data_IF_556531451966
#
_entry.id   IF_556531451966
#
_cell.length_a   1.000
_cell.length_b   1.000
_cell.length_c   1.000
_cell.angle_alpha   90.00
_cell.angle_beta   90.00
_cell.angle_gamma   90.00
#
_symmetry.space_group_name_H-M   'P 1'
#
loop_
_entity.id
_entity.type
_entity.pdbx_description
1 polymer ?
#
# COMPACT_ATOMS: atom_id res chain seq x y z
N UNK A 1 -12.30 5.24 -15.44
CA UNK A 1 -13.36 6.45 -14.57
C UNK A 1 -11.77 6.29 -13.44
N UNK A 2 -11.88 7.50 -13.38
CA UNK A 2 -10.42 7.70 -12.44
C UNK A 2 -11.14 7.98 -10.82
N UNK A 3 -10.79 7.28 -9.91
CA UNK A 3 -11.01 6.90 -8.54
C UNK A 3 -9.83 7.87 -7.70
N UNK A 4 -11.03 8.65 -6.75
CA UNK A 4 -9.95 9.36 -6.52
C UNK A 4 -9.64 9.17 -4.97
N UNK A 5 -8.65 8.95 -4.70
CA UNK A 5 -7.99 8.26 -3.50
C UNK A 5 -8.69 7.39 -2.82
N UNK A 6 -8.66 6.14 -3.68
CA UNK A 6 -9.25 4.61 -3.33
C UNK A 6 -10.27 4.75 -3.19
N UNK A 7 -11.32 5.73 -3.13
CA UNK A 7 -13.11 5.74 -2.66
C UNK A 7 -13.78 4.83 -2.90
N UNK A 8 -13.66 3.95 -4.26
CA UNK A 8 -14.21 2.52 -4.67
C UNK A 8 -14.27 1.82 -3.26
N UNK A 9 -13.14 1.54 -2.91
CA UNK A 9 -13.29 0.70 -1.73
C UNK A 9 -14.52 0.74 -0.48
N UNK A 10 -14.97 2.19 -0.33
CA UNK A 10 -16.22 2.34 0.34
C UNK A 10 -17.35 2.36 -0.41
N UNK A 11 -17.37 2.03 -1.44
CA UNK A 11 -18.66 2.40 -2.35
C UNK A 11 -19.44 1.07 -2.74
N UNK A 12 -20.45 0.88 -2.12
CA UNK A 12 -20.97 -0.32 -1.92
C UNK A 12 -21.98 -0.30 -3.65
N UNK A 13 -22.09 1.22 -4.18
CA UNK A 13 -22.32 0.85 -6.13
C UNK A 13 -21.52 0.90 -6.51
N UNK A 14 -20.23 0.70 -6.40
CA UNK A 14 -19.03 0.08 -7.62
C UNK A 14 -19.49 -1.40 -7.91
N UNK A 15 -19.61 -0.95 -9.26
CA UNK A 15 -20.01 -2.37 -10.04
C UNK A 15 -18.86 -3.50 -10.10
N UNK A 16 -17.97 -3.14 -9.94
CA UNK A 16 -16.75 -3.62 -10.18
C UNK A 16 -16.19 -4.58 -8.53
N UNK A 17 -16.84 -5.99 -7.96
CA UNK A 17 -16.96 -6.02 -6.89
C UNK A 17 -15.49 -6.52 -6.53
N UNK A 18 -14.10 -6.79 -7.87
CA UNK A 18 -13.24 -6.73 -6.68
C UNK A 18 -12.96 -5.67 -6.02
N UNK A 19 -13.30 -4.25 -6.49
CA UNK A 19 -12.94 -3.11 -6.52
C UNK A 19 -13.06 -2.66 -4.92
N UNK A 20 -14.70 -2.69 -4.90
CA UNK A 20 -14.73 -2.25 -3.44
C UNK A 20 -14.60 -3.69 -2.03
N UNK A 21 -14.13 -3.03 -1.41
CA UNK A 21 -14.12 -4.24 0.34
C UNK A 21 -15.59 -4.58 0.82
N UNK A 22 -16.77 -4.28 0.37
CA UNK A 22 -17.72 -4.79 1.18
C UNK A 22 -18.74 -5.35 0.04
N UNK A 23 -19.60 -5.80 0.74
CA UNK A 23 -19.95 -6.88 -0.21
C UNK A 23 -21.57 -5.83 -1.20
N UNK A 24 -22.21 -6.55 -2.02
CA UNK A 24 -22.99 -5.46 -2.28
C UNK A 24 -24.19 -4.63 -1.71
N UNK A 25 -24.31 -5.53 -0.88
CA UNK A 25 -25.45 -4.76 0.69
C UNK A 25 -24.55 -4.26 1.76
N UNK A 26 -22.88 -3.82 1.51
CA UNK A 26 -22.33 -2.82 2.22
C UNK A 26 -22.08 -3.31 3.65
N UNK A 27 -21.90 -4.78 3.27
CA UNK A 27 -21.05 -5.37 4.44
C UNK A 27 -19.76 -5.92 4.75
N UNK A 28 -19.43 -4.71 5.30
CA UNK A 28 -17.35 -5.25 5.48
C UNK A 28 -17.02 -6.25 6.13
N UNK A 29 -15.83 -7.05 6.16
CA UNK A 29 -15.88 -8.06 7.07
C UNK A 29 -14.10 -7.51 7.49
N UNK A 30 -14.13 -7.86 8.98
CA UNK A 30 -12.75 -7.75 9.55
C UNK A 30 -11.29 -8.63 8.81
N UNK A 31 -10.25 -7.71 7.95
CA UNK A 31 -8.98 -9.13 7.71
C UNK A 31 -8.01 -9.61 8.65
N UNK A 32 -8.46 -9.28 10.12
CA UNK A 32 -7.32 -10.11 10.87
C UNK A 32 -6.20 -8.58 10.88
N UNK A 33 -5.57 -9.13 12.39
CA UNK A 33 -4.45 -8.41 12.87
C UNK A 33 -3.22 -8.77 11.10
N UNK A 34 -1.69 -8.21 11.11
CA UNK A 34 -0.84 -8.27 10.00
C UNK A 34 -0.51 -9.37 9.91
N UNK A 35 -0.34 -10.25 11.01
CA UNK A 35 0.20 -11.87 10.88
C UNK A 35 -0.83 -12.76 10.74
N UNK A 36 -2.49 -12.60 10.43
CA UNK A 36 -3.28 -13.54 10.78
C UNK A 36 -3.65 -13.42 9.10
N UNK A 37 -3.90 -14.34 8.70
CA UNK A 37 -4.66 -14.55 6.87
C UNK A 37 -6.51 -13.88 6.87
N UNK A 38 -6.73 -14.15 8.46
CA UNK A 38 -8.21 -13.84 8.46
C UNK A 38 -8.51 -13.24 9.84
N UNK A 39 -9.87 -12.74 10.12
CA UNK A 39 -10.02 -12.31 11.45
C UNK A 39 -10.69 -13.77 12.12
N UNK A 40 -10.19 -14.22 13.55
CA UNK A 40 -10.58 -15.30 13.83
C UNK A 40 -11.91 -14.48 14.80
N UNK A 41 -12.34 -13.72 14.85
CA UNK A 41 -13.68 -13.39 15.76
C UNK A 41 -14.88 -12.85 14.58
N UNK A 42 -14.67 -13.10 13.13
CA UNK A 42 -15.47 -12.83 11.99
C UNK A 42 -16.16 -11.95 12.32
N UNK A 43 -15.48 -10.19 12.70
CA UNK A 43 -15.81 -9.02 13.04
C UNK A 43 -16.78 -8.34 11.18
N UNK A 44 -17.79 -8.18 11.91
CA UNK A 44 -18.44 -7.55 10.61
C UNK A 44 -18.75 -6.18 10.70
N UNK A 45 -19.56 -5.44 9.60
CA UNK A 45 -20.54 -3.82 10.19
C UNK A 45 -20.73 -3.60 8.62
N UNK A 46 -21.91 -3.46 8.68
CA UNK A 46 -22.43 -2.39 7.65
C UNK A 46 -22.92 -0.60 7.99
N UNK A 47 -21.79 -0.34 7.35
CA UNK A 47 -21.91 1.01 7.43
C UNK A 47 -23.08 2.13 7.24
N UNK A 48 -23.31 1.07 6.23
CA UNK A 48 -24.62 2.20 5.22
C UNK A 48 -26.18 1.27 6.11
N UNK A 49 -26.17 0.97 7.09
CA UNK A 49 -27.16 0.23 7.11
C UNK A 49 -27.71 1.12 8.81
N UNK A 50 -27.60 1.95 9.21
CA UNK A 50 -27.78 3.11 10.27
C UNK A 50 -26.93 4.11 10.55
N UNK A 51 -27.12 4.92 11.10
CA UNK A 51 -26.05 6.21 11.61
C UNK A 51 -25.10 5.82 12.50
N UNK A 52 -25.95 4.34 13.92
CA UNK A 52 -25.14 4.06 14.75
C UNK A 52 -23.74 3.13 13.90
N UNK A 53 -23.73 2.14 13.12
CA UNK A 53 -23.25 1.35 12.68
C UNK A 53 -22.10 2.11 11.49
N UNK A 54 -22.48 3.57 10.64
CA UNK A 54 -21.41 4.51 10.46
C UNK A 54 -20.40 5.13 11.60
N UNK A 55 -20.75 5.15 12.49
CA UNK A 55 -20.41 6.13 13.67
C UNK A 55 -18.98 5.03 14.25
N UNK A 56 -20.01 3.89 14.18
CA UNK A 56 -18.80 2.63 15.06
C UNK A 56 -17.85 2.26 13.54
N UNK A 57 -18.19 2.15 12.37
CA UNK A 57 -17.14 1.80 11.40
C UNK A 57 -15.72 3.17 11.31
N UNK A 58 -16.29 4.31 12.14
CA UNK A 58 -15.17 5.15 11.97
C UNK A 58 -14.15 4.63 13.13
N UNK A 59 -14.19 3.64 13.95
CA UNK A 59 -13.48 3.13 14.97
C UNK A 59 -12.62 2.08 14.18
N UNK A 60 -13.04 1.52 13.00
CA UNK A 60 -12.06 0.45 12.12
C UNK A 60 -11.27 1.01 11.47
N UNK A 61 -9.90 0.64 11.10
CA UNK A 61 -8.97 0.99 10.55
C UNK A 61 -7.96 0.46 9.29
N UNK A 62 -7.54 1.23 8.65
CA UNK A 62 -6.58 0.35 7.50
C UNK A 62 -5.20 0.40 8.41
N UNK A 63 -4.95 -0.91 8.85
CA UNK A 63 -3.78 -0.94 9.36
C UNK A 63 -2.28 -1.34 8.26
N UNK A 64 -1.33 -0.69 8.29
CA UNK A 64 -0.48 -1.07 7.54
C UNK A 64 0.53 -2.37 8.21
N UNK A 65 0.72 -3.32 7.37
CA UNK A 65 1.46 -4.21 7.71
C UNK A 65 2.56 -4.68 7.40
N UNK A 66 3.05 -3.57 6.68
CA UNK A 66 4.45 -3.34 6.75
C UNK A 66 4.74 -1.68 7.70
N UNK A 67 4.77 -1.29 8.47
CA UNK A 67 4.36 0.24 9.25
C UNK A 67 5.22 1.42 8.32
N UNK A 68 3.77 1.97 8.02
CA UNK A 68 4.52 3.19 7.23
C UNK A 68 5.44 3.72 8.13
N UNK A 69 5.44 4.54 9.25
CA UNK A 69 6.13 5.45 10.30
C UNK A 69 7.41 4.74 10.89
N UNK A 70 7.60 3.33 11.36
CA UNK A 70 8.65 2.44 11.95
C UNK A 70 8.93 1.92 10.55
N UNK A 71 8.94 1.86 9.24
CA UNK A 71 9.48 0.73 8.85
C UNK A 71 9.76 1.69 7.06
N UNK A 72 8.62 1.53 6.45
CA UNK A 72 8.48 2.23 5.05
C UNK A 72 9.21 3.69 4.88
N UNK A 73 8.60 4.81 5.62
CA UNK A 73 8.96 6.11 5.56
C UNK A 73 10.38 6.39 5.87
N UNK A 74 11.25 5.76 7.02
CA UNK A 74 12.40 5.89 7.59
C UNK A 74 13.37 5.61 6.44
N UNK A 75 12.83 4.37 5.77
CA UNK A 75 13.39 3.54 4.50
C UNK A 75 14.22 4.76 3.50
N UNK A 76 13.00 4.71 3.41
CA UNK A 76 12.90 6.40 1.86
C UNK A 76 13.59 7.78 2.31
N UNK A 77 13.42 7.89 3.16
CA UNK A 77 14.43 9.25 4.06
C UNK A 77 15.79 9.05 4.11
N UNK A 78 16.32 7.68 4.76
CA UNK A 78 17.49 7.39 5.12
C UNK A 78 18.05 7.24 3.73
N UNK A 79 17.70 6.58 2.68
CA UNK A 79 18.47 5.94 1.46
C UNK A 79 18.67 7.35 0.58
N UNK A 80 17.00 8.71 0.68
CA UNK A 80 17.86 9.84 0.21
C UNK A 80 18.66 11.02 0.47
N UNK A 81 18.92 9.99 2.13
CA UNK A 81 19.62 11.14 2.68
C UNK A 81 21.09 10.84 2.29
N UNK A 82 21.63 9.64 2.07
CA UNK A 82 23.08 9.14 1.70
C UNK A 82 23.16 9.45 0.73
N UNK A 83 22.55 9.22 -0.66
CA UNK A 83 23.09 8.95 -2.02
C UNK A 83 21.54 10.01 -3.11
N UNK A 84 21.72 11.18 -2.51
CA UNK A 84 20.39 12.14 -3.36
C UNK A 84 20.55 11.85 -4.83
N UNK A 85 21.50 11.70 -5.27
CA UNK A 85 21.88 11.76 -6.73
C UNK A 85 21.80 10.86 -7.39
N UNK A 86 21.99 9.44 -6.76
CA UNK A 86 22.35 7.89 -6.88
C UNK A 86 21.62 7.07 -7.13
N UNK A 87 20.03 7.26 -6.10
CA UNK A 87 19.23 6.33 -5.96
C UNK A 87 18.15 7.08 -6.32
N UNK A 88 16.86 6.22 -7.10
CA UNK A 88 15.50 6.35 -7.68
C UNK A 88 14.95 5.37 -6.62
N UNK A 89 13.77 6.15 -5.96
CA UNK A 89 12.57 5.58 -5.04
C UNK A 89 11.51 5.40 -6.37
N UNK A 90 11.18 3.75 -6.39
CA UNK A 90 10.34 3.08 -7.00
C UNK A 90 9.13 3.34 -6.69
N UNK A 91 8.04 4.69 -7.18
CA UNK A 91 7.29 5.61 -6.70
C UNK A 91 5.99 4.55 -6.72
N UNK A 92 5.90 3.47 -7.93
CA UNK A 92 4.63 2.93 -7.47
C UNK A 92 5.05 1.63 -6.72
N UNK A 93 5.99 1.43 -6.28
CA UNK A 93 6.14 0.15 -4.85
C UNK A 93 6.09 1.08 -3.69
N UNK A 94 6.42 2.28 -3.61
CA UNK A 94 6.01 2.93 -2.79
C UNK A 94 4.70 3.32 -2.23
N UNK A 95 3.95 3.60 -3.57
CA UNK A 95 2.67 4.16 -3.64
C UNK A 95 1.58 2.68 -3.48
N UNK A 96 2.18 1.12 -3.88
CA UNK A 96 1.50 0.08 -3.19
C UNK A 96 1.69 0.54 -1.27
N UNK A 97 2.75 0.27 -1.09
CA UNK A 97 3.37 0.38 0.46
C UNK A 97 2.60 1.17 1.31
N UNK A 98 2.15 2.53 1.03
CA UNK A 98 1.48 3.35 1.48
C UNK A 98 -0.11 3.73 1.47
N UNK A 99 -0.40 2.96 -0.18
CA UNK A 99 -2.15 3.20 -0.06
C UNK A 99 -2.81 2.33 -0.84
N UNK A 100 -2.24 1.49 -1.30
CA UNK A 100 -3.16 -0.24 -2.13
C UNK A 100 -3.61 -1.12 -0.27
N UNK A 101 -5.10 -1.42 -0.38
CA UNK A 101 -5.67 -2.47 0.21
C UNK A 101 -4.45 -3.80 -0.13
N UNK A 102 -4.11 -4.73 0.88
CA UNK A 102 -3.91 -5.88 0.75
C UNK A 102 -5.07 -6.77 -0.28
N UNK A 103 -4.53 -7.39 -1.30
CA UNK A 103 -5.14 -8.13 -2.05
C UNK A 103 -3.90 -9.16 -2.69
N UNK A 104 -4.30 -10.69 -2.13
CA UNK A 104 -4.09 -11.78 -3.08
C UNK A 104 -4.30 -12.06 -4.46
N UNK A 105 -3.50 -11.49 -5.50
CA UNK A 105 -3.99 -12.62 -6.91
C UNK A 105 -3.43 -13.77 -6.45
N UNK A 106 -3.66 -14.75 -7.60
CA UNK A 106 -2.75 -15.32 -8.27
C UNK A 106 -1.32 -15.89 -8.19
N UNK A 107 -1.01 -14.46 -8.64
CA UNK A 107 0.12 -14.13 -8.74
C UNK A 107 1.32 -13.56 -7.71
N UNK A 108 0.59 -12.84 -7.29
CA UNK A 108 1.21 -12.07 -6.30
C UNK A 108 0.44 -11.52 -5.15
N UNK A 109 1.17 -11.47 -3.83
CA UNK A 109 0.65 -10.11 -2.85
C UNK A 109 0.81 -9.21 -3.31
N UNK A 110 -0.34 -8.25 -3.40
CA UNK A 110 -0.36 -6.52 -3.56
C UNK A 110 -0.93 -5.57 -2.87
N UNK A 111 -0.75 -4.47 -2.05
CA UNK A 111 -0.88 -3.48 -1.20
C UNK A 111 -0.20 -4.01 -0.30
N UNK A 112 -0.73 -3.14 0.94
CA UNK A 112 -0.40 -3.17 2.23
C UNK A 112 -1.15 -3.05 3.54
N UNK A 113 -2.21 -2.32 2.79
CA UNK A 113 -3.55 -2.08 4.01
C UNK A 113 -4.35 -3.27 4.20
N UNK A 114 -4.56 -3.57 5.92
CA UNK A 114 -5.86 -4.25 5.79
C UNK A 114 -6.93 -3.36 6.54
N UNK A 115 -7.70 -3.75 6.29
CA UNK A 115 -9.15 -3.14 6.70
C UNK A 115 -9.16 -3.83 7.96
N UNK A 116 -9.36 -3.65 9.43
CA UNK A 116 -9.42 -3.73 10.79
C UNK A 116 -10.49 -3.35 11.65
N UNK A 117 -10.91 -4.19 12.18
CA UNK A 117 -11.19 -3.81 13.59
C UNK A 117 -10.76 -3.15 14.63
N UNK A 118 -11.12 -2.23 15.23
CA UNK A 118 -10.35 -1.84 16.32
C UNK A 118 -10.06 -2.91 16.95
N UNK A 119 -10.35 -4.01 17.58
CA UNK A 119 -9.79 -5.19 18.76
C UNK A 119 -8.97 -5.73 18.14
N UNK A 120 -8.45 -5.82 16.67
CA UNK A 120 -7.97 -6.48 15.53
C UNK A 120 -6.55 -5.80 15.00
N UNK A 121 -6.70 -4.41 15.47
CA UNK A 121 -5.26 -3.48 15.32
C UNK A 121 -4.76 -3.64 16.32
N UNK A 122 -3.27 -4.67 15.88
CA UNK A 122 -2.16 -4.57 16.86
C UNK A 122 -1.40 -3.32 16.76
N UNK A 123 -1.16 -2.59 17.97
CA UNK A 123 -0.19 -1.36 17.80
C UNK A 123 1.45 -1.76 18.15
N UNK A 124 1.40 -3.12 18.88
CA UNK A 124 2.79 -3.13 18.98
C UNK A 124 3.54 -3.10 17.23
N UNK A 125 4.86 -2.91 17.92
CA UNK A 125 5.57 -3.11 16.43
C UNK A 125 5.54 -4.60 15.50
N UNK A 126 5.28 -4.32 14.32
CA UNK A 126 4.96 -5.88 13.16
C UNK A 126 6.37 -6.23 12.71
N UNK A 127 7.34 -5.38 13.22
CA UNK A 127 8.58 -6.56 12.60
C UNK A 127 8.72 -6.73 11.54
N UNK A 128 8.32 -6.06 10.39
CA UNK A 128 8.43 -6.52 9.47
C UNK A 128 8.89 -4.92 7.98
N UNK A 129 9.85 -6.01 7.64
CA UNK A 129 10.55 -5.12 6.72
C UNK A 129 9.80 -5.20 4.94
N UNK A 130 10.24 -4.04 4.22
CA UNK A 130 9.53 -4.01 2.91
C UNK A 130 10.63 -4.69 2.40
N UNK A 131 11.22 -4.62 1.20
CA UNK A 131 12.25 -4.79 -0.13
C UNK A 131 12.86 -3.60 -0.48
N UNK A 132 13.77 -3.53 0.50
CA UNK A 132 15.02 -2.27 -0.10
C UNK A 132 15.13 -2.70 -1.70
N UNK A 133 15.41 -3.50 -2.41
CA UNK A 133 15.83 -3.37 -3.80
C UNK A 133 14.65 -2.99 -4.68
N UNK A 134 13.41 -4.02 -4.10
CA UNK A 134 12.54 -2.95 -5.12
C UNK A 134 12.21 -1.60 -5.57
N UNK A 135 12.52 -0.91 -3.82
CA UNK A 135 11.84 0.13 -3.32
C UNK A 135 12.81 0.90 -3.20
N UNK A 136 14.16 0.58 -3.85
CA UNK A 136 15.16 1.85 -3.84
C UNK A 136 16.00 1.12 -5.00
N UNK A 137 16.84 1.80 -5.86
CA UNK A 137 17.62 1.35 -6.71
C UNK A 137 18.39 2.15 -7.41
N UNK A 138 19.74 1.73 -8.13
CA UNK A 138 20.60 2.95 -8.92
C UNK A 138 20.40 2.98 -10.28
N UNK A 139 19.63 4.18 -11.00
CA UNK A 139 19.42 4.25 -12.20
C UNK A 139 20.60 3.95 -12.72
N UNK A 140 20.61 2.90 -13.57
CA UNK A 140 21.93 2.75 -15.02
C UNK A 140 22.01 3.81 -15.84
N UNK A 141 23.40 4.91 -15.56
CA UNK A 141 23.44 6.25 -16.55
C UNK A 141 23.77 4.88 -17.60
N UNK A 142 23.41 5.71 -19.35
CA UNK A 142 23.55 4.71 -19.94
C UNK A 142 25.31 5.41 -20.38
N UNK A 143 26.19 4.65 -20.36
CA UNK A 143 27.40 5.52 -21.14
C UNK A 143 27.37 6.53 -21.98
N UNK A 144 27.48 8.14 -21.87
CA UNK A 144 27.85 8.59 -22.44
C UNK A 144 28.29 8.26 -24.09
N UNK A 145 27.89 7.98 -25.23
CA UNK A 145 28.89 8.04 -26.44
C UNK A 145 30.12 9.37 -26.54
N UNK A 146 30.82 8.62 -26.25
CA UNK A 146 31.86 9.33 -26.31
C UNK A 146 31.97 10.33 -27.77
N UNK A 147 31.90 11.52 -28.18
CA UNK A 147 31.62 11.68 -29.68
C UNK A 147 33.45 12.26 -30.01
N UNK A 148 33.38 11.16 -30.84
CA UNK A 148 34.78 10.56 -31.71
C UNK A 148 34.95 12.31 -32.23
N UNK A 149 36.43 12.87 -31.54
CA UNK A 149 36.37 14.27 -32.39
C UNK A 149 36.63 13.70 -34.07
N UNK A 150 35.74 14.57 -35.20
CA UNK A 150 36.16 14.25 -36.39
C UNK A 150 37.57 15.33 -36.40
N UNK A 151 38.53 14.34 -36.71
CA UNK A 151 40.13 14.40 -37.52
C UNK A 151 39.53 15.65 -38.57
N UNK A 152 39.55 16.74 -38.67
CA UNK A 152 40.20 17.70 -39.61
C UNK A 152 41.47 17.24 -40.44
N UNK A 153 41.39 16.96 -41.83
CA UNK A 153 42.48 16.58 -42.91
C UNK A 153 42.45 17.85 -43.37
N UNK A 154 44.07 18.65 -43.39
CA UNK A 154 44.66 19.16 -43.64
C UNK A 154 44.82 18.95 -45.17
#
# INVERSE_FOLDING_TARGET
>A
MLYIYHSHYFNRSENNPELRLCSATGLFHCFGDFQSPQCHSKHVINPYKSREERIIFSTWNFDHVIEKSRSIIPLVRKAIEENPNKLTVNTDYLFELLFEHLRRTESKLRGNLKLVNIVCHNKNPHNLGCDKRKLIYEEFSEPKELHRAKKIRL
#
